data_IF_155936492349
#
_entry.id   IF_155936492349
#
_cell.length_a   1.000
_cell.length_b   1.000
_cell.length_c   1.000
_cell.angle_alpha   90.00
_cell.angle_beta   90.00
_cell.angle_gamma   90.00
#
_symmetry.space_group_name_H-M   'P 1'
#
loop_
_entity.id
_entity.type
_entity.pdbx_description
1 polymer ?
#
# COMPACT_ATOMS: atom_id res chain seq x y z
N UNK A 1 -20.24 21.85 6.10
CA UNK A 1 -19.39 21.38 5.02
C UNK A 1 -19.82 19.73 5.07
N UNK A 2 -19.69 19.27 3.93
CA UNK A 2 -20.76 17.97 4.46
C UNK A 2 -19.94 16.43 4.58
N UNK A 3 -20.36 15.80 5.71
CA UNK A 3 -19.43 14.76 6.28
C UNK A 3 -19.67 13.35 4.81
N UNK A 4 -20.04 13.54 3.96
CA UNK A 4 -20.21 13.32 2.47
C UNK A 4 -18.82 13.14 1.78
N UNK A 5 -18.38 14.48 1.69
CA UNK A 5 -17.81 14.76 0.59
C UNK A 5 -15.92 14.41 1.07
N UNK A 6 -15.86 13.95 2.55
CA UNK A 6 -14.52 12.99 2.94
C UNK A 6 -14.02 11.53 2.38
N UNK A 7 -15.57 10.90 2.22
CA UNK A 7 -15.52 9.69 2.31
C UNK A 7 -15.12 9.50 0.33
N UNK A 8 -15.63 10.44 0.09
CA UNK A 8 -15.92 10.16 -1.66
C UNK A 8 -14.45 10.61 -2.23
N UNK A 9 -13.35 11.76 -1.69
CA UNK A 9 -12.26 11.48 -2.14
C UNK A 9 -11.50 10.82 -1.69
N UNK A 10 -11.54 10.22 -0.89
CA UNK A 10 -10.53 8.75 -0.10
C UNK A 10 -11.06 7.52 -1.14
N UNK A 11 -12.25 7.44 -1.71
CA UNK A 11 -12.33 6.32 -2.77
C UNK A 11 -12.18 6.49 -3.87
N UNK A 12 -11.82 7.99 -4.60
CA UNK A 12 -11.26 8.48 -5.46
C UNK A 12 -9.48 8.42 -5.24
N UNK A 13 -9.13 8.20 -4.64
CA UNK A 13 -7.88 8.41 -4.53
C UNK A 13 -7.23 6.43 -3.97
N UNK A 14 -8.34 5.97 -3.20
CA UNK A 14 -8.00 4.09 -3.42
C UNK A 14 -7.72 3.63 -4.84
N UNK A 15 -8.57 4.00 -5.64
CA UNK A 15 -8.98 3.73 -6.75
C UNK A 15 -7.46 4.14 -7.98
N UNK A 16 -7.10 5.64 -7.91
CA UNK A 16 -6.16 5.61 -8.91
C UNK A 16 -5.03 4.96 -8.11
N UNK A 17 -4.67 4.65 -6.90
CA UNK A 17 -3.50 3.71 -6.21
C UNK A 17 -3.64 2.65 -6.92
N UNK A 18 -4.57 1.79 -6.51
CA UNK A 18 -4.85 0.66 -7.01
C UNK A 18 -4.23 0.15 -8.54
N UNK A 19 -4.88 0.94 -9.71
CA UNK A 19 -4.16 1.08 -10.90
C UNK A 19 -2.59 1.44 -11.32
N UNK A 20 -2.18 2.77 -9.69
CA UNK A 20 -0.69 2.54 -9.99
C UNK A 20 0.20 1.68 -9.73
N UNK A 21 -0.56 0.80 -9.09
CA UNK A 21 -0.10 -0.26 -8.06
C UNK A 21 0.49 -1.61 -9.57
N UNK A 22 -1.30 -1.25 -10.05
CA UNK A 22 -1.18 -2.69 -11.11
C UNK A 22 -0.18 -2.28 -12.31
N UNK A 23 -0.02 -1.19 -12.57
CA UNK A 23 0.88 -0.52 -13.53
C UNK A 23 2.22 -0.38 -13.72
N UNK A 24 2.49 -0.30 -12.39
CA UNK A 24 3.77 -0.09 -12.17
C UNK A 24 4.68 -1.31 -11.77
N UNK A 25 6.48 -0.90 -12.41
CA UNK A 25 7.11 -1.83 -12.13
C UNK A 25 7.76 -2.22 -10.89
N UNK A 26 7.81 -1.45 -10.31
CA UNK A 26 8.59 -1.94 -8.64
C UNK A 26 7.79 -1.44 -7.98
N UNK A 27 7.37 -1.48 -7.07
CA UNK A 27 7.18 -0.79 -5.38
C UNK A 27 8.18 -0.79 -4.60
N UNK A 28 7.89 0.20 -2.99
CA UNK A 28 9.30 0.27 -2.33
C UNK A 28 8.14 0.44 -1.50
N UNK A 29 8.52 -0.89 -0.41
CA UNK A 29 7.37 -1.15 0.61
C UNK A 29 8.46 -0.41 1.73
N UNK A 30 7.70 0.64 3.08
CA UNK A 30 8.17 0.86 3.83
C UNK A 30 7.52 0.67 5.10
N UNK A 31 8.41 -0.59 5.89
CA UNK A 31 7.63 -1.01 7.09
C UNK A 31 8.13 0.07 8.11
N UNK A 32 7.14 0.43 9.39
CA UNK A 32 7.83 0.90 10.53
C UNK A 32 6.77 0.76 11.46
N UNK A 33 7.11 0.73 12.70
CA UNK A 33 6.25 0.12 13.77
C UNK A 33 4.57 0.74 13.51
N UNK A 34 4.29 1.66 12.94
CA UNK A 34 2.38 2.08 12.70
C UNK A 34 2.20 1.60 11.47
N UNK A 35 3.38 0.37 10.68
CA UNK A 35 2.63 0.19 9.34
C UNK A 35 1.41 -1.01 9.19
N UNK A 36 1.60 -1.89 10.50
CA UNK A 36 0.41 -2.94 10.59
C UNK A 36 -0.75 -2.17 11.16
N UNK A 37 -0.23 -1.39 12.18
CA UNK A 37 -1.80 -0.28 12.69
C UNK A 37 -2.89 -0.04 11.96
N UNK A 38 -2.09 0.26 10.55
CA UNK A 38 -3.24 1.26 9.90
C UNK A 38 -3.32 0.22 8.45
N UNK A 39 -5.14 0.26 9.00
CA UNK A 39 -5.78 -0.77 7.71
C UNK A 39 -5.39 -0.44 5.86
N UNK A 40 -5.17 0.96 5.96
CA UNK A 40 -5.31 0.99 4.49
C UNK A 40 -3.93 0.66 4.25
N UNK A 41 -2.56 0.84 5.13
CA UNK A 41 -1.12 0.23 4.81
C UNK A 41 -1.58 -1.49 4.24
N UNK A 42 -2.26 -2.30 4.72
CA UNK A 42 -2.47 -3.32 5.18
C UNK A 42 -3.02 -4.02 3.52
N UNK A 43 -4.08 -2.78 3.32
CA UNK A 43 -4.81 -3.23 1.66
C UNK A 43 -4.11 -2.24 0.84
N UNK A 44 -3.00 -1.53 0.72
CA UNK A 44 -2.00 -1.32 -0.16
C UNK A 44 -0.77 -2.34 -0.14
N UNK A 45 -0.62 -3.09 0.70
CA UNK A 45 0.37 -3.87 1.09
C UNK A 45 0.00 -5.38 -0.29
N UNK A 46 -1.70 -5.71 0.29
CA UNK A 46 -2.41 -6.54 -0.18
C UNK A 46 -2.12 -6.56 -1.66
N UNK A 47 -2.79 -5.50 -2.37
CA UNK A 47 -2.31 -5.21 -3.22
C UNK A 47 -1.35 -5.43 -4.67
N UNK A 48 -0.15 -4.49 -4.03
CA UNK A 48 1.05 -5.37 -4.07
C UNK A 48 1.55 -6.83 -3.85
N UNK A 49 1.13 -7.19 -3.11
CA UNK A 49 1.58 -8.87 -3.11
C UNK A 49 0.86 -9.57 -4.07
N UNK A 50 -0.60 -9.50 -4.52
CA UNK A 50 -1.24 -10.26 -5.49
C UNK A 50 -0.54 -9.56 -7.24
N UNK A 51 -0.32 -8.61 -7.33
CA UNK A 51 0.27 -7.98 -8.11
C UNK A 51 2.07 -8.60 -8.51
N UNK A 52 2.49 -8.09 -7.18
CA UNK A 52 3.79 -9.18 -7.06
C UNK A 52 3.30 -10.74 -7.59
N UNK A 53 2.51 -11.28 -7.53
CA UNK A 53 2.29 -12.61 -8.13
C UNK A 53 1.98 -13.25 -8.94
N UNK A 54 1.54 -12.29 -9.95
CA UNK A 54 1.09 -11.92 -11.27
C UNK A 54 1.57 -11.40 -11.95
N UNK A 55 2.99 -10.82 -11.86
CA UNK A 55 4.02 -10.29 -12.70
C UNK A 55 5.02 -10.03 -11.86
N UNK A 56 6.23 -10.07 -13.30
CA UNK A 56 7.93 -9.95 -12.66
C UNK A 56 8.13 -7.98 -11.89
N UNK A 57 6.76 -7.52 -11.16
CA UNK A 57 7.07 -6.37 -10.69
C UNK A 57 7.91 -6.64 -9.74
N UNK A 58 9.26 -6.05 -9.68
CA UNK A 58 10.51 -5.75 -8.55
C UNK A 58 9.50 -4.89 -6.93
N UNK A 59 9.24 -5.96 -5.98
CA UNK A 59 9.25 -5.44 -4.98
C UNK A 59 10.31 -5.22 -3.51
N UNK A 60 10.70 -3.71 -3.42
CA UNK A 60 12.39 -2.99 -2.37
C UNK A 60 11.08 -3.08 -0.60
N UNK A 61 11.64 -4.07 0.04
CA UNK A 61 10.83 -3.32 1.79
C UNK A 61 12.07 -2.96 2.03
N UNK A 62 11.69 -1.69 2.72
CA UNK A 62 12.17 -1.12 3.82
C UNK A 62 11.66 -0.84 5.00
N UNK A 63 12.68 -1.48 6.13
CA UNK A 63 12.61 -1.27 6.98
C UNK A 63 12.70 -0.01 8.24
N UNK A 64 12.32 0.53 8.43
CA UNK A 64 11.93 1.68 9.09
C UNK A 64 12.24 1.81 10.54
N UNK A 65 13.28 2.33 11.85
CA UNK A 65 12.76 1.81 13.14
C UNK A 65 11.96 0.53 13.29
N UNK A 66 12.13 -0.48 12.82
CA UNK A 66 12.01 -2.24 13.28
C UNK A 66 12.73 -3.05 12.48
N UNK A 67 13.07 -4.21 13.62
CA UNK A 67 13.45 -5.38 13.49
C UNK A 67 12.53 -5.69 11.92
N UNK A 68 13.74 -6.43 10.78
CA UNK A 68 12.90 -7.00 10.01
C UNK A 68 12.05 -8.48 10.29
N UNK A 69 12.62 -8.91 11.66
CA UNK A 69 12.33 -10.61 11.96
C UNK A 69 10.69 -9.86 12.64
N UNK A 70 10.44 -8.41 13.03
CA UNK A 70 8.88 -8.46 13.42
C UNK A 70 7.71 -8.20 12.20
N UNK A 71 8.15 -8.37 11.27
CA UNK A 71 7.19 -8.72 9.84
C UNK A 71 7.48 -9.36 9.62
#
# INVERSE_FOLDING_TARGET
MTRSSRKENSLRNASQLMEAIKHSRAAIVVFSSHYAASTWCLDEMAAIADRHRESTQLVIPVFYDVDPSDV
#
